data_IF_705886869587
#
_entry.id   IF_705886869587
#
_cell.length_a   1.000
_cell.length_b   1.000
_cell.length_c   1.000
_cell.angle_alpha   90.00
_cell.angle_beta   90.00
_cell.angle_gamma   90.00
#
_symmetry.space_group_name_H-M   'P 1'
#
loop_
_entity.id
_entity.type
_entity.pdbx_description
1 polymer ?
#
# COMPACT_ATOMS: atom_id res chain seq x y z
N UNK A 1 12.61 0.34 16.95
CA UNK A 1 13.53 1.83 16.27
C UNK A 1 11.92 2.26 15.78
N UNK A 2 11.81 3.54 15.92
CA UNK A 2 10.48 4.54 16.06
C UNK A 2 10.16 4.31 14.72
N UNK A 3 8.41 4.29 14.85
CA UNK A 3 7.57 3.97 13.76
C UNK A 3 7.37 5.60 13.27
N UNK A 4 8.35 6.27 12.42
CA UNK A 4 8.00 7.14 11.82
C UNK A 4 7.40 6.57 10.50
N UNK A 5 6.34 5.94 10.26
CA UNK A 5 6.02 5.13 9.06
C UNK A 5 5.03 6.76 8.15
N UNK A 6 5.62 7.16 7.11
CA UNK A 6 5.06 8.31 6.72
C UNK A 6 3.75 7.65 6.07
N UNK A 7 2.88 8.18 6.04
CA UNK A 7 1.68 8.04 5.03
C UNK A 7 1.66 9.02 4.21
N UNK A 8 0.76 8.65 2.89
CA UNK A 8 1.08 8.72 1.45
C UNK A 8 -0.57 9.13 1.37
N UNK A 9 -1.13 10.17 0.78
CA UNK A 9 -2.57 10.63 0.86
C UNK A 9 -2.42 11.53 -0.49
N UNK A 10 -3.42 11.19 -1.05
CA UNK A 10 -4.23 12.19 -2.24
C UNK A 10 -5.26 12.86 -1.54
N UNK A 11 -5.91 14.02 -2.36
CA UNK A 11 -7.15 14.53 -1.92
C UNK A 11 -8.01 15.07 -3.22
N UNK A 12 -9.18 14.83 -3.36
CA UNK A 12 -10.03 15.78 -4.12
C UNK A 12 -10.58 16.62 -4.57
N UNK A 13 -10.59 17.14 -5.79
CA UNK A 13 -10.80 19.03 -5.88
C UNK A 13 -12.19 18.63 -7.09
N UNK A 14 -13.09 18.74 -6.90
CA UNK A 14 -14.26 18.85 -7.58
C UNK A 14 -14.90 20.41 -7.65
N UNK A 15 -14.54 20.97 -8.63
CA UNK A 15 -15.37 22.03 -9.22
C UNK A 15 -16.28 22.43 -10.39
N UNK A 16 -17.40 22.71 -10.60
CA UNK A 16 -18.71 22.17 -11.24
C UNK A 16 -19.28 24.28 -11.33
N UNK A 17 -18.44 24.50 -12.36
CA UNK A 17 -19.18 26.55 -12.70
C UNK A 17 -19.96 26.29 -14.25
N UNK A 18 -20.82 26.60 -14.36
CA UNK A 18 -21.36 26.95 -14.84
C UNK A 18 -21.62 25.19 -16.41
N UNK A 19 -20.73 25.50 -17.17
CA UNK A 19 -20.21 24.48 -18.35
C UNK A 19 -19.11 23.71 -18.01
N UNK A 20 -18.49 24.35 -17.13
CA UNK A 20 -17.13 24.11 -16.51
C UNK A 20 -17.03 22.83 -15.88
N UNK A 21 -16.81 21.56 -15.99
CA UNK A 21 -16.54 20.57 -14.64
C UNK A 21 -14.88 20.32 -14.39
N UNK A 22 -14.50 19.66 -13.35
CA UNK A 22 -13.38 19.66 -13.15
C UNK A 22 -13.18 18.86 -12.10
N UNK A 23 -12.75 17.67 -11.93
CA UNK A 23 -12.35 16.35 -11.27
C UNK A 23 -11.32 15.56 -11.00
N UNK A 24 -10.53 15.94 -9.89
CA UNK A 24 -8.73 15.41 -9.87
C UNK A 24 -8.25 15.77 -8.71
N UNK A 25 -7.55 14.63 -8.46
CA UNK A 25 -6.26 14.05 -7.64
C UNK A 25 -5.26 15.42 -6.87
N UNK A 26 -5.18 16.12 -6.11
CA UNK A 26 -3.99 16.83 -5.47
C UNK A 26 -2.51 16.07 -5.85
N UNK A 27 -1.82 16.45 -5.81
CA UNK A 27 -0.44 16.05 -5.44
C UNK A 27 -0.39 14.88 -4.42
N UNK A 28 0.34 14.35 -4.47
CA UNK A 28 0.85 13.05 -3.15
C UNK A 28 1.43 13.96 -2.03
N UNK A 29 1.09 13.66 -1.14
CA UNK A 29 1.04 14.22 0.09
C UNK A 29 1.90 13.30 0.99
N UNK A 30 3.06 13.59 1.70
CA UNK A 30 4.00 12.89 2.73
C UNK A 30 3.54 13.16 3.84
N UNK A 31 2.87 12.51 4.80
CA UNK A 31 2.84 12.99 6.45
C UNK A 31 2.92 12.24 7.06
N UNK A 32 4.05 12.62 8.01
CA UNK A 32 4.51 12.10 8.74
C UNK A 32 2.92 11.47 9.62
N UNK A 33 3.73 9.92 10.34
CA UNK A 33 2.64 9.52 11.83
C UNK A 33 2.56 10.50 12.65
N UNK A 34 1.16 10.59 13.50
CA UNK A 34 0.99 11.58 14.57
C UNK A 34 0.51 12.95 13.95
N UNK A 35 0.64 13.02 12.74
CA UNK A 35 0.21 14.77 12.24
C UNK A 35 -1.47 14.04 11.52
N UNK A 36 -2.07 15.26 11.40
CA UNK A 36 -3.44 14.89 10.83
C UNK A 36 -3.54 14.85 9.76
N UNK A 37 -3.94 13.84 9.10
CA UNK A 37 -4.28 13.36 7.68
C UNK A 37 -5.79 14.24 6.75
N UNK A 38 -6.53 14.81 7.70
CA UNK A 38 -7.77 15.88 7.01
C UNK A 38 -7.17 17.19 7.01
N UNK A 39 -5.95 17.86 7.67
CA UNK A 39 -5.52 19.02 7.55
C UNK A 39 -5.42 19.43 6.58
N UNK A 40 -4.47 18.70 5.38
CA UNK A 40 -4.18 19.33 4.06
C UNK A 40 -5.19 19.06 2.98
N UNK A 41 -6.58 18.10 3.73
CA UNK A 41 -7.77 17.77 2.68
C UNK A 41 -8.57 19.06 2.74
N UNK A 42 -8.61 20.16 4.11
CA UNK A 42 -9.45 21.29 4.44
C UNK A 42 -9.37 22.39 2.99
N UNK A 43 -8.19 22.55 2.92
CA UNK A 43 -8.02 23.68 1.34
C UNK A 43 -9.10 23.23 0.10
N UNK A 44 -8.99 21.62 -0.11
CA UNK A 44 -9.70 20.78 -1.18
C UNK A 44 -10.73 20.87 -1.02
N UNK A 45 -11.15 20.72 -0.03
CA UNK A 45 -12.85 20.74 0.52
C UNK A 45 -13.47 21.89 0.64
N UNK A 46 -12.71 22.56 1.13
CA UNK A 46 -13.20 24.34 0.64
C UNK A 46 -13.25 25.08 -0.92
N UNK A 47 -12.40 24.77 -1.64
CA UNK A 47 -13.00 24.88 -2.82
C UNK A 47 -14.00 24.38 -3.45
N UNK A 48 -14.12 22.93 -2.98
CA UNK A 48 -15.20 21.94 -3.32
C UNK A 48 -16.27 22.50 -3.13
N UNK A 49 -16.59 23.10 -1.96
CA UNK A 49 -18.08 23.63 -1.14
C UNK A 49 -18.06 24.97 -1.84
N UNK A 50 -17.15 25.25 -2.33
CA UNK A 50 -17.40 26.93 -3.18
C UNK A 50 -18.02 26.63 -4.41
N UNK A 51 -17.07 25.99 -4.75
CA UNK A 51 -17.10 26.06 -6.55
C UNK A 51 -17.70 24.31 -7.18
N UNK A 52 -18.14 23.51 -6.13
CA UNK A 52 -18.79 22.42 -6.73
C UNK A 52 -19.96 21.68 -7.05
N UNK A 53 -20.91 23.01 -7.08
CA UNK A 53 -22.57 22.90 -7.04
C UNK A 53 -23.05 23.53 -8.08
N UNK A 54 -22.14 24.81 -8.71
CA UNK A 54 -22.57 25.20 -9.90
C UNK A 54 -22.93 25.13 -11.10
N UNK A 55 -22.66 23.61 -11.17
CA UNK A 55 -23.05 23.18 -12.73
C UNK A 55 -24.15 23.54 -13.02
N UNK A 56 -24.45 23.84 -14.35
CA UNK A 56 -26.05 23.83 -15.30
C UNK A 56 -25.68 23.53 -16.49
N UNK A 57 -25.02 21.90 -16.14
CA UNK A 57 -24.96 21.21 -17.35
C UNK A 57 -26.45 20.65 -17.66
N UNK A 58 -26.74 19.38 -18.71
CA UNK A 58 -27.81 18.42 -18.83
C UNK A 58 -27.92 17.95 -17.48
N UNK A 59 -29.16 17.55 -17.04
CA UNK A 59 -30.24 16.94 -16.16
C UNK A 59 -29.27 15.62 -15.45
N UNK A 60 -28.40 14.82 -16.68
CA UNK A 60 -28.15 13.43 -16.28
C UNK A 60 -26.44 13.61 -15.77
N UNK A 61 -25.82 15.03 -16.21
CA UNK A 61 -24.57 15.56 -15.91
C UNK A 61 -24.72 16.31 -14.91
N UNK A 62 -25.52 17.24 -14.21
CA UNK A 62 -25.67 17.72 -12.83
C UNK A 62 -25.71 16.70 -11.88
N UNK A 63 -26.60 15.26 -12.14
CA UNK A 63 -26.52 14.47 -11.10
C UNK A 63 -25.20 13.89 -10.81
N UNK A 64 -24.18 13.85 -12.15
CA UNK A 64 -23.00 12.93 -11.95
C UNK A 64 -21.81 14.41 -11.14
N UNK A 65 -21.81 15.37 -11.33
CA UNK A 65 -21.58 16.71 -10.73
C UNK A 65 -21.49 16.70 -9.50
N UNK A 66 -22.70 17.00 -8.87
CA UNK A 66 -22.93 16.98 -7.37
C UNK A 66 -22.47 15.60 -7.15
N UNK A 67 -22.87 14.46 -7.42
CA UNK A 67 -21.82 12.89 -7.20
C UNK A 67 -20.91 13.65 -6.84
N UNK A 68 -19.73 13.81 -7.65
CA UNK A 68 -18.22 13.38 -7.62
C UNK A 68 -18.04 14.47 -6.41
N UNK A 69 -18.75 16.14 -6.28
CA UNK A 69 -18.39 17.37 -4.95
C UNK A 69 -18.90 16.03 -3.98
N UNK A 70 -19.74 15.70 -3.47
CA UNK A 70 -19.80 14.63 -2.61
C UNK A 70 -18.45 13.69 -1.99
N UNK A 71 -18.65 12.98 -3.02
CA UNK A 71 -17.13 12.12 -3.11
C UNK A 71 -16.31 12.52 -2.58
N UNK A 72 -15.55 14.04 -3.47
CA UNK A 72 -14.44 14.29 -3.17
C UNK A 72 -14.53 15.08 -1.67
N UNK A 73 -15.54 15.34 -1.00
CA UNK A 73 -15.59 16.27 0.35
C UNK A 73 -15.72 14.86 1.26
N UNK A 74 -16.26 13.95 1.01
CA UNK A 74 -16.43 12.21 1.41
C UNK A 74 -14.35 11.75 2.18
N UNK A 75 -14.37 11.91 0.81
CA UNK A 75 -12.56 11.79 0.52
C UNK A 75 -11.62 12.70 1.64
N UNK A 76 -12.11 14.20 1.51
CA UNK A 76 -10.96 14.29 1.97
C UNK A 76 -11.49 14.80 3.41
N UNK A 77 -12.79 14.39 3.80
CA UNK A 77 -13.39 14.80 5.62
C UNK A 77 -12.49 13.48 6.05
N UNK A 78 -12.44 12.21 5.68
CA UNK A 78 -12.09 10.82 5.71
C UNK A 78 -10.42 10.29 5.48
N UNK A 79 -9.77 11.84 5.53
CA UNK A 79 -8.16 12.00 5.70
C UNK A 79 -7.47 11.59 4.49
N UNK A 80 -8.29 11.48 2.92
CA UNK A 80 -7.69 11.50 1.72
C UNK A 80 -7.55 9.91 0.92
N UNK A 81 -7.54 9.49 0.09
CA UNK A 81 -7.02 8.51 -0.24
C UNK A 81 -5.98 8.02 -0.26
N UNK A 82 -5.48 6.67 0.52
CA UNK A 82 -4.73 5.88 1.10
C UNK A 82 -3.42 5.39 -0.33
N UNK A 83 -2.35 6.09 -0.33
CA UNK A 83 -1.75 5.63 -1.03
C UNK A 83 -0.01 4.98 -0.47
N UNK A 84 -0.33 4.87 0.61
CA UNK A 84 1.10 4.35 1.45
C UNK A 84 1.45 3.12 1.13
N UNK A 85 0.31 2.21 0.97
CA UNK A 85 0.95 0.91 -0.06
C UNK A 85 1.51 1.25 -1.28
N UNK A 86 0.89 1.26 -1.98
CA UNK A 86 1.56 1.83 -3.40
C UNK A 86 2.92 2.19 -3.43
N UNK A 87 2.83 2.95 -2.44
CA UNK A 87 4.29 3.78 -2.60
C UNK A 87 5.53 3.13 -1.81
N UNK A 88 5.13 2.47 -0.59
CA UNK A 88 5.86 1.14 -0.02
C UNK A 88 6.48 0.36 -0.60
N UNK A 89 5.53 0.20 -2.16
CA UNK A 89 5.85 -1.00 -2.37
C UNK A 89 7.06 -0.47 -4.11
N UNK A 90 6.88 0.57 -4.32
CA UNK A 90 7.06 1.34 -5.18
C UNK A 90 9.02 1.05 -5.11
N UNK A 91 9.89 0.60 -4.40
CA UNK A 91 11.13 0.57 -4.42
C UNK A 91 11.62 -0.70 -4.18
N UNK A 92 10.65 -1.90 -4.39
CA UNK A 92 11.01 -3.36 -4.25
C UNK A 92 10.84 -4.06 -5.46
N UNK A 93 11.68 -5.21 -5.83
CA UNK A 93 11.67 -5.41 -7.21
C UNK A 93 10.20 -6.86 -7.27
N UNK A 94 10.27 -6.78 -8.43
CA UNK A 94 8.85 -7.49 -8.86
C UNK A 94 8.54 -8.57 -8.11
N UNK A 95 9.19 -9.42 -7.55
CA UNK A 95 9.36 -10.46 -6.84
C UNK A 95 8.61 -10.25 -5.78
N UNK A 96 9.26 -9.55 -4.91
CA UNK A 96 9.05 -9.42 -3.36
C UNK A 96 7.76 -8.66 -3.52
N UNK A 97 7.29 -7.66 -4.40
CA UNK A 97 5.92 -6.88 -4.69
C UNK A 97 4.89 -8.53 -4.92
N UNK A 98 5.28 -9.55 -5.48
CA UNK A 98 4.20 -9.95 -5.77
C UNK A 98 4.21 -10.87 -4.60
N UNK A 99 5.36 -11.49 -4.34
CA UNK A 99 4.80 -12.56 -3.04
C UNK A 99 4.48 -11.86 -2.10
N UNK A 100 4.50 -10.76 -1.69
CA UNK A 100 3.84 -10.17 -0.45
C UNK A 100 2.33 -9.72 -1.06
N UNK A 101 1.99 -9.26 -1.77
CA UNK A 101 0.81 -9.54 -2.62
C UNK A 101 0.35 -10.51 -2.38
N UNK A 102 0.72 -11.87 -2.29
CA UNK A 102 -0.06 -13.55 -2.32
C UNK A 102 -0.30 -13.82 -1.67
N UNK A 103 0.44 -13.10 0.14
CA UNK A 103 0.39 -13.83 1.22
C UNK A 103 -1.42 -13.91 1.97
N UNK A 104 -1.08 -14.93 2.96
CA UNK A 104 -3.20 -14.40 3.61
C UNK A 104 -2.76 -13.57 4.28
N UNK A 105 -3.98 -13.17 4.64
CA UNK A 105 -4.25 -11.90 5.40
C UNK A 105 -3.43 -11.78 6.76
N UNK A 106 -3.15 -13.07 7.52
CA UNK A 106 -2.93 -13.25 9.13
C UNK A 106 -1.37 -12.88 8.52
N UNK A 107 -0.67 -12.94 7.95
CA UNK A 107 0.54 -12.95 7.54
C UNK A 107 1.06 -11.26 7.67
N UNK A 108 0.12 -10.50 6.63
CA UNK A 108 0.09 -9.28 6.53
C UNK A 108 -0.07 -8.58 7.40
N UNK A 109 -1.08 -8.74 8.95
CA UNK A 109 -0.49 -8.35 10.04
C UNK A 109 0.92 -8.31 10.78
N UNK A 110 1.85 -9.12 10.94
CA UNK A 110 3.01 -9.85 11.21
C UNK A 110 3.98 -9.06 10.84
N UNK A 111 4.01 -8.81 8.88
CA UNK A 111 5.40 -8.85 8.61
C UNK A 111 5.01 -7.39 7.43
N UNK A 112 6.18 -6.42 6.84
CA UNK A 112 6.23 -5.37 6.55
C UNK A 112 6.42 -5.85 4.84
N UNK A 113 6.96 -5.47 3.92
CA UNK A 113 7.44 -5.68 2.65
C UNK A 113 8.98 -5.66 2.49
N UNK A 114 9.81 -4.88 3.84
CA UNK A 114 10.94 -5.14 3.40
C UNK A 114 11.44 -6.19 4.34
N UNK A 115 10.70 -7.16 5.54
CA UNK A 115 10.98 -8.35 5.79
C UNK A 115 10.77 -9.37 4.97
N UNK A 116 9.96 -9.37 3.66
CA UNK A 116 9.61 -10.10 2.53
C UNK A 116 10.87 -9.91 1.58
N UNK A 117 11.75 -8.64 0.99
CA UNK A 117 12.94 -8.56 1.09
C UNK A 117 13.76 -9.21 1.36
N UNK A 118 13.98 -9.00 2.58
CA UNK A 118 15.32 -10.01 3.24
C UNK A 118 14.93 -11.07 3.32
N UNK A 119 14.12 -11.69 3.24
CA UNK A 119 13.73 -13.57 3.25
C UNK A 119 13.23 -13.89 1.50
N UNK A 120 13.83 -13.10 0.87
CA UNK A 120 14.35 -13.87 -0.42
C UNK A 120 15.42 -13.51 -0.61
N UNK A 121 16.09 -12.35 -0.02
CA UNK A 121 17.74 -12.78 0.46
C UNK A 121 18.20 -13.80 0.77
N UNK A 122 17.56 -13.91 1.68
CA UNK A 122 17.86 -15.75 3.08
C UNK A 122 17.76 -16.53 2.01
N UNK A 123 16.23 -16.95 1.05
CA UNK A 123 16.04 -18.45 0.76
C UNK A 123 17.12 -17.92 -0.59
N UNK A 124 17.73 -16.99 -1.14
CA UNK A 124 18.35 -17.24 -2.08
C UNK A 124 19.59 -17.41 -1.78
N UNK A 125 20.41 -17.15 -0.61
CA UNK A 125 21.61 -17.92 0.19
C UNK A 125 21.14 -19.32 0.66
N UNK A 126 20.25 -19.50 1.32
CA UNK A 126 19.76 -21.04 0.76
C UNK A 126 20.62 -21.86 0.19
N UNK A 127 19.64 -21.43 -1.02
CA UNK A 127 19.63 -22.24 -1.84
C UNK A 127 21.17 -22.36 -2.56
N UNK A 128 22.04 -21.57 -2.28
CA UNK A 128 23.36 -21.47 -2.78
C UNK A 128 23.93 -22.45 -1.78
N UNK A 129 24.12 -22.18 -0.35
CA UNK A 129 24.26 -23.33 0.35
C UNK A 129 24.39 -24.84 0.16
N UNK A 130 22.82 -24.85 0.12
CA UNK A 130 22.68 -26.26 0.38
C UNK A 130 22.38 -26.79 -0.49
N UNK A 131 22.99 -28.41 -1.20
CA UNK A 131 22.53 -29.12 -2.17
C UNK A 131 21.18 -29.46 -2.09
N UNK A 132 20.70 -30.19 -1.29
CA UNK A 132 19.42 -30.48 -1.04
C UNK A 132 18.13 -29.45 -0.28
N UNK A 133 17.06 -29.53 -1.00
CA UNK A 133 15.76 -28.38 -0.82
C UNK A 133 14.79 -28.92 0.11
N UNK A 134 15.40 -29.39 1.34
CA UNK A 134 14.82 -29.61 2.36
C UNK A 134 13.72 -28.14 3.06
N UNK A 135 12.97 -28.55 3.12
CA UNK A 135 11.71 -27.62 3.63
C UNK A 135 12.29 -27.59 4.83
N UNK A 136 12.15 -28.25 6.02
CA UNK A 136 12.74 -28.07 7.34
C UNK A 136 14.36 -27.30 7.58
N UNK A 137 15.05 -27.96 6.70
CA UNK A 137 16.55 -27.25 7.10
C UNK A 137 15.94 -25.43 6.78
N UNK A 138 15.46 -25.57 5.83
CA UNK A 138 15.16 -24.17 5.08
C UNK A 138 14.76 -23.43 5.85
N UNK A 139 13.40 -23.68 7.08
CA UNK A 139 12.64 -23.39 7.83
C UNK A 139 13.47 -22.83 8.73
N UNK A 140 14.32 -23.33 9.38
CA UNK A 140 15.31 -23.60 10.26
C UNK A 140 16.33 -22.22 10.22
N UNK A 141 17.19 -22.33 8.97
CA UNK A 141 18.02 -21.60 8.20
C UNK A 141 17.34 -20.31 8.65
N UNK A 142 16.13 -19.71 7.99
CA UNK A 142 14.99 -18.64 8.00
C UNK A 142 14.83 -18.15 9.63
N UNK A 143 14.72 -19.10 10.11
CA UNK A 143 14.23 -18.44 11.75
C UNK A 143 15.53 -18.55 12.73
N UNK A 144 16.86 -18.78 12.13
CA UNK A 144 18.51 -18.33 12.57
C UNK A 144 18.36 -17.14 12.15
N UNK A 145 18.16 -16.84 11.06
CA UNK A 145 18.80 -15.62 10.61
C UNK A 145 17.78 -14.05 10.85
N UNK A 146 16.28 -14.57 10.92
CA UNK A 146 15.59 -13.70 11.06
C UNK A 146 15.66 -13.29 12.71
N UNK A 147 15.68 -14.62 13.50
CA UNK A 147 16.57 -14.22 15.46
C UNK A 147 17.42 -13.38 15.06
N UNK A 148 18.29 -13.24 14.33
CA UNK A 148 19.70 -12.49 14.56
C UNK A 148 19.06 -11.30 14.03
N UNK A 149 18.39 -10.95 13.02
CA UNK A 149 18.31 -9.35 12.70
C UNK A 149 16.81 -8.99 13.62
N UNK A 150 16.46 -9.76 14.83
CA UNK A 150 15.42 -8.80 15.72
C UNK A 150 14.26 -9.36 15.11
N UNK A 151 14.02 -9.93 14.16
CA UNK A 151 12.33 -10.20 13.28
C UNK A 151 12.02 -11.52 14.13
N UNK A 152 11.01 -10.85 14.96
CA UNK A 152 11.02 -12.20 15.85
C UNK A 152 8.79 -11.98 15.55
N UNK A 153 7.78 -12.80 14.60
CA UNK A 153 6.85 -13.15 15.83
C UNK A 153 6.05 -14.23 14.78
N UNK A 154 7.15 -14.95 13.32
CA UNK A 154 6.85 -16.31 12.64
C UNK A 154 6.63 -17.36 12.89
N UNK A 155 5.29 -17.92 12.97
CA UNK A 155 5.17 -19.96 12.82
C UNK A 155 6.09 -20.04 11.55
N UNK A 156 6.09 -21.54 12.68
CA UNK A 156 6.83 -22.77 10.78
C UNK A 156 5.97 -22.04 9.88
N UNK A 157 4.96 -22.67 9.85
CA UNK A 157 3.68 -22.50 8.84
C UNK A 157 3.77 -21.38 7.99
N UNK A 158 4.08 -20.19 8.85
CA UNK A 158 4.32 -18.39 8.25
C UNK A 158 5.20 -19.03 7.60
N UNK A 159 6.23 -18.91 7.73
CA UNK A 159 7.78 -19.12 6.87
C UNK A 159 7.89 -20.32 5.85
N UNK A 160 6.47 -21.14 5.80
CA UNK A 160 6.29 -22.21 4.92
C UNK A 160 5.69 -21.66 3.71
N UNK A 161 4.30 -21.06 4.10
CA UNK A 161 3.65 -20.61 3.13
C UNK A 161 4.56 -19.07 2.59
N UNK A 162 5.24 -18.32 3.25
CA UNK A 162 6.66 -17.95 2.29
C UNK A 162 7.43 -18.28 1.31
N UNK A 163 8.07 -19.08 1.70
CA UNK A 163 8.80 -20.08 0.76
C UNK A 163 7.88 -20.73 0.07
N UNK A 164 7.05 -21.14 -0.13
CA UNK A 164 6.41 -22.05 -1.55
C UNK A 164 5.61 -20.66 -2.24
N UNK A 165 5.26 -19.45 -1.79
CA UNK A 165 5.19 -18.31 -2.51
C UNK A 165 5.96 -17.75 -3.63
N UNK A 166 7.75 -17.67 -2.66
CA UNK A 166 8.63 -17.63 -3.35
C UNK A 166 9.04 -18.79 -4.57
N UNK A 167 8.95 -19.71 -3.90
CA UNK A 167 9.21 -20.80 -5.45
C UNK A 167 7.94 -20.63 -6.33
N UNK A 168 6.64 -19.92 -6.04
CA UNK A 168 5.59 -20.31 -7.07
C UNK A 168 6.11 -18.86 -7.83
N UNK A 169 6.35 -18.01 -7.80
CA UNK A 169 7.07 -16.80 -8.76
C UNK A 169 7.86 -17.47 -9.39
N UNK A 170 9.24 -18.26 -9.03
CA UNK A 170 10.19 -18.61 -10.05
C UNK A 170 9.66 -19.49 -10.65
N UNK A 171 8.59 -20.47 -10.30
CA UNK A 171 7.70 -21.05 -11.51
C UNK A 171 7.11 -20.74 -12.66
N UNK A 172 6.34 -19.49 -11.85
CA UNK A 172 5.77 -18.71 -12.90
C UNK A 172 6.38 -17.93 -13.95
N UNK A 173 7.82 -17.40 -13.62
CA UNK A 173 8.71 -16.64 -14.86
C UNK A 173 9.50 -17.36 -15.46
N UNK A 174 9.20 -19.03 -15.31
CA UNK A 174 10.05 -19.73 -16.27
C UNK A 174 9.29 -20.30 -17.52
#
# INVERSE_FOLDING_TARGET
>A
MSDDKIKYRTYKTSINIFIFSFYTNSKVYEIPNGRSTILPGIKYSVLTILFGWWGFGWPWEKFKEIKNSIIALHINFDGGEDYTKVFSEMDYDEKTVWVFNNLRREIFQKIDIQIIDIMIDLQTEFIKLEQTKLLEKNIMFMNENLKKLNIINLRNSDLEEIIDKIEAFEFKSN
#
